data_IF_210444401029
#
_entry.id   IF_210444401029
#
_cell.length_a   1.000
_cell.length_b   1.000
_cell.length_c   1.000
_cell.angle_alpha   90.00
_cell.angle_beta   90.00
_cell.angle_gamma   90.00
#
_symmetry.space_group_name_H-M   'P 1'
#
loop_
_entity.id
_entity.type
_entity.pdbx_description
1 polymer ?
#
# COMPACT_ATOMS: atom_id res chain seq x y z
N UNK A 1 16.41 -11.23 1.42
CA UNK A 1 17.00 -10.71 0.79
C UNK A 1 16.40 -9.93 -0.10
N UNK A 2 16.07 -8.29 0.03
CA UNK A 2 14.94 -7.60 -0.99
C UNK A 2 15.89 -7.26 -2.10
N UNK A 3 15.34 -7.23 -3.52
CA UNK A 3 15.67 -6.78 -4.63
C UNK A 3 15.56 -4.82 -4.19
N UNK A 4 16.92 -4.30 -5.59
CA UNK A 4 16.77 -3.12 -5.73
C UNK A 4 15.83 -2.40 -5.59
N UNK A 5 14.86 -2.84 -6.17
CA UNK A 5 13.49 -1.35 -6.42
C UNK A 5 12.68 -2.06 -5.53
N UNK A 6 12.12 -2.54 -4.71
CA UNK A 6 12.01 -3.34 -3.11
C UNK A 6 12.51 -2.44 -2.54
N UNK A 7 13.93 -2.76 -1.99
CA UNK A 7 14.59 -1.91 -1.33
C UNK A 7 14.41 -0.45 -1.41
N UNK A 8 14.86 0.51 -2.44
CA UNK A 8 14.48 1.64 -2.63
C UNK A 8 13.10 2.64 -2.77
N UNK A 9 11.78 1.54 -2.53
CA UNK A 9 10.71 1.89 -1.99
C UNK A 9 10.86 1.84 -0.69
N UNK A 10 10.87 0.53 0.06
CA UNK A 10 10.08 -0.02 1.45
C UNK A 10 11.32 0.73 1.78
N UNK A 11 12.35 0.99 2.40
CA UNK A 11 13.02 2.07 2.60
C UNK A 11 14.47 3.00 2.95
N UNK A 12 13.83 3.67 1.22
CA UNK A 12 13.88 5.10 0.97
C UNK A 12 12.77 5.56 0.89
N UNK A 13 11.20 5.53 0.87
CA UNK A 13 10.05 6.39 0.46
C UNK A 13 9.85 6.49 -1.00
N UNK A 14 10.52 6.08 -1.68
CA UNK A 14 10.67 5.63 -3.12
C UNK A 14 8.87 5.44 -3.27
N UNK A 15 8.84 5.72 -4.67
CA UNK A 15 7.15 5.29 -5.49
C UNK A 15 7.67 4.78 -6.85
N UNK A 16 6.81 3.52 -7.29
CA UNK A 16 7.22 2.80 -8.44
C UNK A 16 6.45 3.62 -9.38
N UNK A 17 6.75 3.49 -10.51
CA UNK A 17 6.45 3.90 -11.53
C UNK A 17 5.12 3.77 -11.72
N UNK A 18 3.78 4.77 -12.31
CA UNK A 18 2.38 4.41 -12.20
C UNK A 18 1.93 3.79 -13.15
N UNK A 19 1.24 2.78 -12.99
CA UNK A 19 0.75 1.75 -13.99
C UNK A 19 1.63 0.31 -14.02
N UNK A 20 2.88 0.46 -13.43
CA UNK A 20 3.19 -0.48 -13.70
C UNK A 20 3.32 -1.99 -12.80
N UNK A 21 3.07 -1.72 -11.56
CA UNK A 21 2.63 -2.70 -10.72
C UNK A 21 2.15 -3.89 -10.67
N UNK A 22 2.77 -4.81 -10.14
CA UNK A 22 2.26 -6.35 -10.54
C UNK A 22 0.72 -6.20 -9.96
N UNK A 23 0.29 -5.72 -9.13
CA UNK A 23 -0.88 -5.76 -7.99
C UNK A 23 -1.64 -5.08 -8.36
N UNK A 24 -1.65 -4.05 -9.85
CA UNK A 24 -2.52 -2.95 -10.20
C UNK A 24 -3.87 -3.66 -10.14
N UNK A 25 -3.76 -4.49 -11.23
CA UNK A 25 -4.83 -5.33 -11.75
C UNK A 25 -5.40 -6.39 -10.86
N UNK A 26 -4.85 -6.93 -10.29
CA UNK A 26 -4.92 -8.09 -9.60
C UNK A 26 -6.44 -8.18 -8.86
N UNK A 27 -6.59 -9.04 -9.00
CA UNK A 27 -8.19 -9.42 -8.30
C UNK A 27 -8.50 -11.03 -7.73
N UNK A 28 -7.55 -11.66 -7.51
CA UNK A 28 -7.25 -12.93 -6.53
C UNK A 28 -7.46 -12.57 -4.95
N UNK A 29 -8.30 -13.62 -4.59
CA UNK A 29 -8.62 -13.34 -3.36
C UNK A 29 -7.45 -14.00 -2.41
N UNK A 30 -7.69 -13.02 -1.43
CA UNK A 30 -6.55 -13.44 -0.59
C UNK A 30 -5.92 -12.02 0.53
N UNK A 31 -4.55 -11.99 0.88
CA UNK A 31 -4.35 -10.97 2.30
C UNK A 31 -3.24 -10.38 1.41
N UNK A 32 -3.06 -8.91 1.23
CA UNK A 32 -2.24 -8.28 1.36
C UNK A 32 -1.21 -7.76 2.61
N UNK A 33 0.10 -8.85 2.57
CA UNK A 33 0.99 -8.29 3.24
C UNK A 33 2.33 -7.99 3.22
N UNK A 34 2.71 -7.07 4.16
CA UNK A 34 4.17 -6.24 4.07
C UNK A 34 4.97 -7.46 3.51
N UNK A 35 5.80 -6.95 2.10
CA UNK A 35 6.70 -7.87 1.71
C UNK A 35 7.88 -8.06 2.58
N UNK A 36 8.28 -7.37 3.53
CA UNK A 36 9.16 -6.78 4.36
C UNK A 36 9.47 -8.33 5.66
N UNK A 37 7.95 -8.09 6.41
CA UNK A 37 7.74 -8.43 7.90
C UNK A 37 6.92 -9.57 7.59
N UNK A 38 5.91 -9.97 6.23
CA UNK A 38 4.67 -10.68 6.50
C UNK A 38 3.34 -10.47 7.33
N UNK A 39 3.68 -8.94 8.19
CA UNK A 39 2.53 -8.66 8.58
C UNK A 39 1.41 -7.98 7.87
N UNK A 40 -0.26 -8.50 8.10
CA UNK A 40 -0.96 -8.62 7.31
C UNK A 40 -1.87 -6.85 7.26
N UNK A 41 -1.76 -6.62 5.90
CA UNK A 41 -1.90 -5.03 5.95
C UNK A 41 -3.25 -4.67 5.05
N UNK A 42 -3.72 -5.26 3.79
CA UNK A 42 -4.94 -4.97 3.13
C UNK A 42 -5.54 -6.41 3.15
N UNK A 43 -6.72 -6.62 2.70
CA UNK A 43 -8.06 -7.35 2.33
C UNK A 43 -7.82 -7.54 1.07
N UNK A 44 -8.01 -8.53 -0.17
CA UNK A 44 -8.97 -8.13 -1.21
C UNK A 44 -10.51 -7.53 -1.43
N UNK A 45 -11.00 -7.97 -0.55
CA UNK A 45 -12.05 -7.62 0.41
C UNK A 45 -12.32 -5.68 -0.74
N UNK A 46 -11.06 -5.28 0.36
CA UNK A 46 -11.18 -3.54 0.06
C UNK A 46 -10.41 -3.23 -1.27
N UNK A 47 -9.83 -3.64 -1.83
CA UNK A 47 -9.15 -3.36 -3.03
C UNK A 47 -10.82 -2.71 -4.10
N UNK A 48 -9.66 -1.76 -4.95
CA UNK A 48 -10.82 -0.84 -5.88
C UNK A 48 -9.79 -0.51 -6.79
N UNK A 49 -10.71 -0.40 -7.92
CA UNK A 49 -9.86 -0.02 -9.48
C UNK A 49 -10.27 1.85 -8.65
N UNK A 50 -8.89 2.29 -8.56
CA UNK A 50 -9.28 3.62 -8.24
C UNK A 50 -8.70 4.78 -9.72
N UNK A 51 -7.77 3.98 -10.33
CA UNK A 51 -7.45 5.09 -12.27
C UNK A 51 -6.22 5.59 -11.60
N UNK A 52 -5.47 5.74 -10.33
CA UNK A 52 -4.78 6.08 -9.47
C UNK A 52 -2.90 5.53 -10.54
N UNK A 53 -2.72 4.27 -10.84
CA UNK A 53 -1.86 4.16 -11.26
C UNK A 53 -1.04 3.06 -10.54
N UNK A 54 -1.21 2.61 -8.89
CA UNK A 54 -1.21 1.98 -8.05
C UNK A 54 -2.41 1.29 -7.44
N UNK A 55 -2.01 0.03 -6.79
CA UNK A 55 -2.94 -0.82 -5.66
C UNK A 55 -3.77 0.18 -5.07
N UNK A 56 -4.84 -0.18 -5.22
CA UNK A 56 -5.78 0.93 -4.13
C UNK A 56 -6.75 -0.07 -3.23
N UNK A 57 -6.59 0.56 -1.72
CA UNK A 57 -7.35 -0.05 -1.06
C UNK A 57 -8.59 0.92 -0.25
N UNK A 58 -9.75 0.85 0.08
CA UNK A 58 -10.92 1.99 0.84
C UNK A 58 -10.32 1.35 2.69
N UNK A 59 -9.97 0.28 2.98
CA UNK A 59 -9.85 0.12 4.51
C UNK A 59 -8.45 -0.65 4.48
N UNK A 60 -7.98 -0.58 6.00
CA UNK A 60 -7.15 -1.70 6.09
C UNK A 60 -7.09 -3.17 7.46
N UNK A 61 -6.88 -4.31 6.81
CA UNK A 61 -7.52 -5.25 8.03
C UNK A 61 -7.06 -4.89 9.15
N UNK A 62 -6.25 -4.17 10.14
CA UNK A 62 -6.27 -3.60 11.42
C UNK A 62 -5.55 -2.40 11.27
N UNK A 63 -5.74 -1.13 12.07
CA UNK A 63 -5.47 0.39 11.96
C UNK A 63 -4.55 0.33 12.94
N UNK A 64 -4.15 -0.80 13.77
CA UNK A 64 -2.63 -1.05 14.51
C UNK A 64 -1.71 -1.89 13.50
N UNK A 65 -1.86 -2.25 12.06
CA UNK A 65 -0.72 -2.93 11.14
C UNK A 65 -0.22 -1.62 10.65
N UNK A 66 -0.48 -0.39 10.67
CA UNK A 66 -0.02 0.36 9.85
C UNK A 66 0.17 1.53 10.45
N UNK A 67 1.33 2.62 10.07
CA UNK A 67 1.55 3.63 11.06
C UNK A 67 1.37 4.78 9.64
N UNK A 68 0.81 6.11 10.27
CA UNK A 68 0.48 7.20 9.54
C UNK A 68 1.78 8.46 9.92
N UNK A 69 1.62 9.12 8.52
CA UNK A 69 3.46 10.17 9.25
C UNK A 69 2.75 11.21 7.85
N UNK A 70 2.73 12.53 9.02
CA UNK A 70 2.75 13.71 7.77
C UNK A 70 3.79 13.82 6.82
N UNK A 71 3.27 13.71 5.52
CA UNK A 71 4.54 14.20 4.40
C UNK A 71 4.15 15.33 3.35
N UNK A 72 5.11 16.25 3.95
CA UNK A 72 4.91 17.56 2.89
C UNK A 72 6.35 17.57 2.20
N UNK A 73 7.14 16.43 1.46
CA UNK A 73 7.90 16.93 0.43
C UNK A 73 7.62 17.31 -0.85
N UNK A 74 7.89 17.25 -1.88
CA UNK A 74 7.32 17.93 -3.26
C UNK A 74 6.68 19.21 -3.51
N UNK A 75 6.04 19.81 -2.32
CA UNK A 75 5.15 20.61 -1.94
C UNK A 75 3.73 20.31 -1.29
N UNK A 76 3.63 19.08 -1.49
CA UNK A 76 2.09 18.38 -1.17
C UNK A 76 2.16 18.36 0.62
N UNK A 77 0.67 18.34 0.64
CA UNK A 77 0.67 17.47 1.88
C UNK A 77 -0.12 16.57 2.22
N UNK A 78 0.67 15.59 2.17
CA UNK A 78 0.09 13.62 2.01
C UNK A 78 -0.02 13.25 3.50
N UNK A 79 -0.47 12.08 3.55
CA UNK A 79 0.11 11.42 4.60
C UNK A 79 0.74 9.59 4.13
N UNK A 80 1.32 9.71 4.30
CA UNK A 80 2.53 7.90 4.40
C UNK A 80 1.91 7.58 5.20
N UNK A 81 1.68 5.86 4.68
CA UNK A 81 1.20 5.08 5.39
C UNK A 81 2.47 3.95 5.25
N UNK A 82 2.71 3.62 6.78
CA UNK A 82 4.12 2.70 6.76
C UNK A 82 3.37 1.27 7.11
N UNK A 83 4.28 0.15 7.13
CA UNK A 83 4.35 -0.86 7.91
C UNK A 83 4.20 -0.81 9.51
N UNK A 84 3.43 -0.75 10.39
CA UNK A 84 3.63 -0.01 12.25
C UNK A 84 4.93 -1.39 12.55
N UNK A 85 4.84 -2.63 11.97
CA UNK A 85 5.80 -3.50 12.60
C UNK A 85 7.34 -3.17 12.48
N UNK A 86 7.75 -3.19 10.94
CA UNK A 86 9.02 -2.82 10.45
C UNK A 86 9.82 -1.31 9.77
N UNK A 87 8.18 -0.54 10.26
CA UNK A 87 8.24 0.87 9.20
C UNK A 87 8.95 0.47 7.51
N UNK A 88 8.72 -0.41 6.54
CA UNK A 88 8.81 -0.26 5.92
C UNK A 88 7.42 0.90 5.04
N UNK A 89 8.07 1.47 3.90
CA UNK A 89 7.32 2.62 3.29
C UNK A 89 6.32 1.57 2.30
N UNK A 90 5.14 2.08 2.63
CA UNK A 90 3.97 1.30 1.64
C UNK A 90 3.49 2.20 0.56
N UNK A 91 3.27 3.55 1.10
CA UNK A 91 2.18 4.70 0.24
C UNK A 91 1.86 5.93 0.82
N UNK A 92 0.91 5.94 0.22
CA UNK A 92 -0.02 7.13 0.87
C UNK A 92 -1.59 6.99 0.71
N UNK A 93 -2.20 7.89 1.95
CA UNK A 93 -3.75 7.65 2.07
C UNK A 93 -4.22 8.75 1.68
N UNK A 94 -5.69 9.08 1.19
CA UNK A 94 -6.33 10.35 0.52
C UNK A 94 -7.59 10.08 1.10
N UNK A 95 -8.52 10.87 0.61
CA UNK A 95 -9.74 11.23 1.16
C UNK A 95 -11.00 11.08 0.55
N UNK A 96 -10.41 10.86 -0.87
CA UNK A 96 -11.06 10.04 -2.24
C UNK A 96 -11.26 8.72 -2.31
N UNK A 97 -11.51 8.25 -1.32
CA UNK A 97 -11.61 6.62 -1.71
C UNK A 97 -13.22 6.96 -1.68
N UNK A 98 -14.02 5.34 -1.98
CA UNK A 98 -15.40 4.58 -1.94
C UNK A 98 -15.62 4.75 -0.46
N UNK A 99 -17.20 4.72 -0.61
CA UNK A 99 -17.85 4.54 0.79
C UNK A 99 -17.62 2.75 0.97
N UNK A 100 -17.63 2.08 2.11
CA UNK A 100 -18.06 2.93 3.42
C UNK A 100 -16.81 3.65 4.14
N UNK A 101 -15.71 3.67 4.01
CA UNK A 101 -14.52 4.77 4.53
C UNK A 101 -14.50 6.44 4.23
N UNK A 102 -14.32 5.93 2.81
CA UNK A 102 -14.33 7.24 2.01
C UNK A 102 -12.73 7.32 1.87
N UNK A 103 -11.68 6.43 2.34
CA UNK A 103 -10.10 6.59 2.11
C UNK A 103 -9.62 5.79 1.48
N UNK A 104 -8.81 6.15 0.24
CA UNK A 104 -8.11 5.63 -0.34
C UNK A 104 -6.68 5.23 -0.27
N UNK A 105 -6.26 4.22 0.14
CA UNK A 105 -4.84 3.65 0.52
C UNK A 105 -4.32 2.96 -0.95
N UNK A 106 -3.43 4.10 -1.53
CA UNK A 106 -3.10 4.34 -2.70
C UNK A 106 -1.39 3.64 -2.48
N UNK A 107 -1.08 2.02 -2.43
CA UNK A 107 0.06 1.45 -2.17
C UNK A 107 0.87 0.87 -3.16
N UNK A 108 2.36 1.38 -3.47
CA UNK A 108 2.82 0.45 -4.01
C UNK A 108 3.08 -1.07 -4.16
N UNK A 109 2.57 -1.49 -5.29
CA UNK A 109 2.65 -2.73 -5.67
C UNK A 109 4.30 -3.49 -4.60
N UNK A 110 5.32 -3.07 -5.32
CA UNK A 110 6.67 -3.75 -4.73
C UNK A 110 6.83 -3.88 -3.51
N UNK A 111 5.64 -3.37 -2.40
CA UNK A 111 5.72 -2.60 -0.96
C UNK A 111 4.61 -4.14 -0.53
N UNK A 112 4.18 -4.81 -1.51
CA UNK A 112 3.13 -5.97 -1.10
C UNK A 112 3.47 -7.54 -1.24
N UNK A 113 3.14 -8.32 -0.82
CA UNK A 113 3.55 -9.84 -0.56
C UNK A 113 1.54 -10.27 -0.72
N UNK A 114 1.23 -10.55 -2.09
CA UNK A 114 -0.40 -11.51 -2.04
C UNK A 114 -0.20 -12.79 -1.33
N UNK A 115 -0.86 -13.31 -0.16
CA UNK A 115 -1.20 -14.35 0.05
C UNK A 115 -2.61 -14.91 -0.50
N UNK A 116 -2.86 -16.01 -1.44
CA UNK A 116 -3.73 -16.32 -2.05
C UNK A 116 -4.90 -17.01 -1.23
N UNK A 117 -5.88 -17.02 -0.54
CA UNK A 117 -6.58 -17.93 -0.02
C UNK A 117 -7.83 -18.75 -1.00
N UNK A 118 -7.70 -19.94 -0.89
CA UNK A 118 -8.69 -20.93 -1.66
C UNK A 118 -9.86 -20.85 -1.46
#
# INVERSE_FOLDING_TARGET
MLDEKTYNITRKSGTEQPFTGKYLNEKSKGIYNCVCCDNELFSSDTKFDSKSGWPSFYDVINNENISHIKDSSHGMNRIEVLCSKCDAHLGHVFDDGPQPTGQRYCINSLSLKLEEIE
#
